data_IF_322107570705
#
_entry.id   IF_322107570705
#
_cell.length_a   1.000
_cell.length_b   1.000
_cell.length_c   1.000
_cell.angle_alpha   90.00
_cell.angle_beta   90.00
_cell.angle_gamma   90.00
#
_symmetry.space_group_name_H-M   'P 1'
#
loop_
_entity.id
_entity.type
_entity.pdbx_description
1 polymer ?
#
# COMPACT_ATOMS: atom_id res chain seq x y z
N UNK A 1 38.14 16.19 -12.74
CA UNK A 1 37.21 14.92 -13.22
C UNK A 1 37.75 13.89 -13.60
N UNK A 2 37.54 12.90 -13.74
CA UNK A 2 38.18 12.06 -14.51
C UNK A 2 37.43 12.10 -16.31
N UNK A 3 37.93 11.71 -17.69
CA UNK A 3 37.01 11.78 -18.07
C UNK A 3 36.87 10.68 -19.18
N UNK A 4 35.44 10.44 -19.48
CA UNK A 4 35.10 9.12 -19.62
C UNK A 4 34.71 9.46 -21.25
N UNK A 5 34.78 8.80 -21.97
CA UNK A 5 34.21 8.18 -23.50
C UNK A 5 33.85 7.31 -23.54
N UNK A 6 32.28 7.78 -23.43
CA UNK A 6 30.76 6.72 -23.70
C UNK A 6 30.31 6.46 -25.29
N UNK A 7 30.08 5.49 -25.59
CA UNK A 7 29.61 5.23 -26.95
C UNK A 7 27.48 4.97 -26.71
N UNK A 8 27.35 6.01 -27.27
CA UNK A 8 25.31 6.29 -26.59
C UNK A 8 24.94 5.87 -28.03
N UNK A 9 23.51 5.30 -28.43
CA UNK A 9 22.85 5.05 -29.62
C UNK A 9 22.50 6.32 -30.09
N UNK A 10 21.80 6.57 -31.19
CA UNK A 10 21.62 7.47 -32.14
C UNK A 10 20.64 8.63 -31.24
N UNK A 11 19.64 7.66 -30.27
CA UNK A 11 18.28 8.25 -29.77
C UNK A 11 18.80 9.20 -29.00
N UNK A 12 19.64 8.19 -27.63
CA UNK A 12 19.80 9.10 -26.55
C UNK A 12 21.35 10.10 -27.11
N UNK A 13 21.80 9.85 -28.32
CA UNK A 13 22.95 11.17 -28.20
C UNK A 13 21.64 12.44 -29.12
N UNK A 14 20.16 12.24 -29.58
CA UNK A 14 19.15 13.15 -30.06
C UNK A 14 19.06 14.24 -28.55
N UNK A 15 18.82 13.35 -27.71
CA UNK A 15 18.10 13.53 -26.36
C UNK A 15 19.56 14.63 -25.31
N UNK A 16 20.45 13.86 -26.01
CA UNK A 16 21.80 15.04 -25.16
C UNK A 16 22.35 16.38 -25.90
N UNK A 17 21.31 16.14 -27.22
CA UNK A 17 21.96 17.47 -27.98
C UNK A 17 21.02 18.27 -27.77
N UNK A 18 19.64 17.40 -27.80
CA UNK A 18 18.23 18.47 -27.51
C UNK A 18 18.45 18.98 -26.05
N UNK A 19 19.18 18.48 -25.14
CA UNK A 19 18.95 18.82 -23.69
C UNK A 19 20.54 19.73 -23.63
N UNK A 20 21.09 20.20 -24.74
CA UNK A 20 22.56 20.74 -24.54
C UNK A 20 22.75 22.23 -25.55
N UNK A 21 21.48 21.86 -26.42
CA UNK A 21 21.29 23.01 -27.34
C UNK A 21 21.19 23.99 -27.00
N UNK A 22 21.30 25.34 -27.91
CA UNK A 22 21.05 26.67 -27.35
C UNK A 22 20.03 27.05 -27.21
N UNK A 23 19.42 27.27 -26.17
CA UNK A 23 18.13 27.43 -25.12
C UNK A 23 17.43 26.48 -24.60
N UNK A 24 18.57 25.16 -24.17
CA UNK A 24 18.35 23.78 -23.74
C UNK A 24 19.02 24.02 -22.11
N UNK A 25 18.54 23.54 -21.24
CA UNK A 25 18.95 23.78 -19.63
C UNK A 25 20.30 23.37 -19.25
N UNK A 26 21.16 22.65 -20.39
CA UNK A 26 22.45 22.31 -20.13
C UNK A 26 23.45 23.10 -20.90
N UNK A 27 24.62 24.00 -20.78
CA UNK A 27 25.53 24.46 -21.19
C UNK A 27 26.38 23.47 -21.94
N UNK A 28 26.74 22.03 -21.94
CA UNK A 28 27.30 21.21 -22.81
C UNK A 28 26.81 19.45 -22.48
N UNK A 29 26.48 18.99 -24.03
CA UNK A 29 26.83 17.46 -23.67
C UNK A 29 27.01 16.72 -22.47
N UNK A 30 28.29 17.30 -22.13
CA UNK A 30 28.77 16.67 -20.72
C UNK A 30 28.11 16.82 -19.60
N UNK A 31 27.53 18.63 -19.18
CA UNK A 31 26.76 18.60 -18.42
C UNK A 31 25.04 17.86 -18.20
N UNK A 32 24.45 17.78 -19.51
CA UNK A 32 23.62 17.04 -19.44
C UNK A 32 23.73 15.41 -19.31
N UNK A 33 24.55 14.68 -19.44
CA UNK A 33 24.85 13.40 -18.94
C UNK A 33 25.07 13.28 -18.02
N UNK A 34 26.03 14.05 -17.26
CA UNK A 34 25.78 14.45 -15.72
C UNK A 34 24.71 14.40 -15.22
N UNK A 35 24.15 15.34 -15.23
CA UNK A 35 22.79 15.37 -14.99
C UNK A 35 21.68 14.41 -15.33
N UNK A 36 22.04 13.67 -16.23
CA UNK A 36 20.73 12.44 -16.61
C UNK A 36 21.46 11.15 -15.66
N UNK A 37 22.82 10.74 -15.15
CA UNK A 37 22.73 10.06 -14.16
C UNK A 37 23.04 10.49 -13.11
N UNK A 38 22.61 11.62 -12.80
CA UNK A 38 22.42 12.31 -11.10
C UNK A 38 20.81 11.96 -10.57
N UNK A 39 20.02 12.18 -11.98
CA UNK A 39 18.68 11.95 -12.38
C UNK A 39 18.24 10.42 -11.89
N UNK A 40 18.94 9.37 -12.40
CA UNK A 40 19.15 8.29 -12.60
C UNK A 40 18.62 7.83 -11.00
N UNK A 41 20.34 7.89 -10.29
CA UNK A 41 19.92 7.68 -8.95
C UNK A 41 18.89 8.24 -8.31
N UNK A 42 18.70 9.46 -8.56
CA UNK A 42 17.40 9.69 -7.75
C UNK A 42 15.89 8.59 -8.05
N UNK A 43 16.02 8.74 -9.58
CA UNK A 43 14.57 7.84 -9.64
C UNK A 43 14.55 6.42 -9.33
N UNK A 44 16.10 5.69 -9.54
CA UNK A 44 16.26 4.29 -8.22
C UNK A 44 15.69 5.05 -6.99
N UNK A 45 16.12 5.48 -6.38
CA UNK A 45 16.30 5.98 -4.82
C UNK A 45 14.30 5.81 -4.82
N UNK A 46 13.56 7.01 -5.71
CA UNK A 46 12.22 7.14 -5.56
C UNK A 46 11.55 5.62 -5.49
N UNK A 47 12.16 4.82 -6.90
CA UNK A 47 11.42 3.65 -6.93
C UNK A 47 11.47 2.27 -5.72
N UNK A 48 12.52 2.61 -5.04
CA UNK A 48 12.71 2.12 -3.51
C UNK A 48 11.64 2.20 -2.70
N UNK A 49 11.76 3.71 -2.57
CA UNK A 49 11.36 4.04 -1.73
C UNK A 49 9.40 3.83 -1.96
N UNK A 50 8.51 4.00 -3.26
CA UNK A 50 7.43 3.82 -3.50
C UNK A 50 7.40 2.21 -3.29
N UNK A 51 8.13 1.20 -3.88
CA UNK A 51 8.17 -0.36 -3.71
C UNK A 51 7.66 -0.43 -1.77
N UNK A 52 8.50 0.31 -1.26
CA UNK A 52 8.50 0.13 0.44
C UNK A 52 7.04 0.76 0.94
N UNK A 53 7.09 1.73 0.37
CA UNK A 53 5.53 2.54 0.24
C UNK A 53 4.55 1.59 0.31
N UNK A 54 4.04 0.71 -1.19
CA UNK A 54 3.49 0.11 -1.65
C UNK A 54 3.17 -1.18 -0.58
N UNK A 55 4.40 -1.87 -0.18
CA UNK A 55 4.54 -2.75 0.99
C UNK A 55 3.54 -2.17 2.04
N UNK A 56 4.51 -1.97 2.71
CA UNK A 56 3.75 -1.14 3.84
C UNK A 56 2.37 -0.96 3.44
N UNK A 57 1.78 -0.16 2.98
CA UNK A 57 0.58 0.22 2.42
C UNK A 57 -0.73 -1.43 2.86
N UNK A 58 -0.27 -2.54 1.53
CA UNK A 58 -0.05 -3.68 1.59
C UNK A 58 -0.27 -4.40 2.96
N UNK A 59 0.13 -4.27 3.90
CA UNK A 59 0.49 -4.91 5.33
C UNK A 59 -0.43 -4.65 6.00
N UNK A 60 -0.76 -2.69 6.18
CA UNK A 60 -1.76 -2.15 7.28
C UNK A 60 -3.41 -2.51 7.12
N UNK A 61 -3.30 -2.74 5.07
CA UNK A 61 -4.93 -3.27 5.11
C UNK A 61 -5.01 -4.44 5.44
N UNK A 62 -3.79 -5.76 5.32
CA UNK A 62 -4.01 -7.06 5.79
C UNK A 62 -4.40 -6.93 7.13
N UNK A 63 -3.38 -6.02 8.04
CA UNK A 63 -3.27 -5.87 9.43
C UNK A 63 -5.29 -5.11 9.50
N UNK A 64 -6.12 -4.55 9.02
CA UNK A 64 -7.41 -3.99 9.03
C UNK A 64 -8.20 -5.19 8.96
N UNK A 65 -7.65 -5.52 7.56
CA UNK A 65 -9.21 -6.74 7.61
C UNK A 65 -9.10 -8.06 8.57
N UNK A 66 -8.26 -8.35 9.13
CA UNK A 66 -7.72 -9.37 10.16
C UNK A 66 -8.15 -8.42 11.76
N UNK A 67 -8.05 -7.42 11.68
CA UNK A 67 -8.89 -6.52 12.98
C UNK A 67 -10.18 -6.39 12.63
N UNK A 68 -10.79 -6.21 11.64
CA UNK A 68 -12.26 -6.42 11.53
C UNK A 68 -12.77 -7.71 11.67
N UNK A 69 -12.24 -8.83 10.98
CA UNK A 69 -12.76 -10.18 11.63
C UNK A 69 -12.70 -10.35 12.90
N UNK A 70 -11.60 -10.01 13.45
CA UNK A 70 -11.39 -10.28 14.66
C UNK A 70 -12.28 -9.37 15.51
N UNK A 71 -12.64 -8.32 15.23
CA UNK A 71 -13.95 -7.15 16.13
C UNK A 71 -15.03 -8.24 15.41
N UNK A 72 -15.62 -8.36 14.34
CA UNK A 72 -16.89 -9.43 13.94
C UNK A 72 -16.62 -10.90 14.91
N UNK A 73 -15.29 -11.43 15.32
CA UNK A 73 -15.70 -12.87 15.55
C UNK A 73 -16.35 -12.42 17.32
N UNK A 74 -15.57 -11.50 18.24
CA UNK A 74 -15.65 -10.93 19.67
C UNK A 74 -17.34 -10.06 19.69
N UNK A 75 -18.08 -9.87 18.77
CA UNK A 75 -19.34 -9.28 18.47
C UNK A 75 -20.36 -10.47 18.47
N UNK A 76 -19.69 -11.63 17.79
CA UNK A 76 -21.05 -12.45 17.27
C UNK A 76 -20.53 -13.57 18.72
N UNK A 77 -19.45 -13.73 19.71
CA UNK A 77 -19.69 -14.12 20.62
C UNK A 77 -20.64 -13.70 21.81
N UNK A 78 -20.36 -12.35 22.18
CA UNK A 78 -20.91 -11.47 22.94
C UNK A 78 -22.69 -12.22 22.84
N UNK A 79 -23.05 -11.74 21.74
CA UNK A 79 -24.57 -11.78 21.41
C UNK A 79 -24.85 -13.82 21.54
N UNK A 80 -23.81 -14.61 21.48
CA UNK A 80 -24.37 -15.99 21.95
C UNK A 80 -24.22 -15.83 23.37
N UNK A 81 -23.64 -15.48 23.94
CA UNK A 81 -23.65 -15.00 25.50
C UNK A 81 -24.28 -14.20 26.38
N UNK A 82 -24.83 -13.72 25.61
CA UNK A 82 -26.34 -12.76 26.05
C UNK A 82 -27.16 -13.84 26.15
N UNK A 83 -27.36 -14.71 25.19
CA UNK A 83 -29.07 -14.93 24.75
C UNK A 83 -28.74 -16.51 25.59
N UNK A 84 -27.28 -16.96 26.15
CA UNK A 84 -26.96 -17.67 27.01
C UNK A 84 -27.77 -18.05 28.02
N UNK A 85 -26.92 -16.32 28.56
CA UNK A 85 -27.46 -15.93 29.83
C UNK A 85 -28.97 -15.28 29.55
N UNK A 86 -30.01 -14.99 28.71
CA UNK A 86 -30.84 -15.08 28.93
C UNK A 86 -31.78 -16.13 28.99
N UNK A 87 -30.89 -16.98 28.67
CA UNK A 87 -31.86 -18.64 28.69
C UNK A 87 -31.73 -18.98 29.94
N UNK A 88 -30.66 -18.73 30.74
CA UNK A 88 -30.29 -19.23 32.13
C UNK A 88 -30.92 -18.24 33.20
N UNK A 89 -31.48 -17.73 32.70
CA UNK A 89 -31.99 -16.48 33.86
C UNK A 89 -33.75 -16.34 33.52
N UNK A 90 -33.95 -16.92 31.93
CA UNK A 90 -35.25 -16.92 32.09
C UNK A 90 -36.21 -17.38 33.05
N UNK A 91 -37.33 -16.74 33.10
CA UNK A 91 -38.58 -17.59 34.39
C UNK A 91 -38.81 -19.07 33.42
N UNK A 92 -39.42 -19.96 34.40
CA UNK A 92 -39.72 -21.06 33.94
C UNK A 92 -40.99 -21.00 32.79
N UNK A 93 -42.07 -20.46 32.41
CA UNK A 93 -43.37 -19.57 32.06
C UNK A 93 -42.21 -19.37 30.82
N UNK A 94 -41.11 -18.75 30.57
CA UNK A 94 -40.79 -18.35 29.17
C UNK A 94 -39.74 -19.48 28.31
N UNK A 95 -39.54 -20.30 29.25
CA UNK A 95 -38.80 -21.87 28.72
C UNK A 95 -40.00 -22.29 28.12
N UNK A 96 -40.95 -22.27 28.64
CA UNK A 96 -42.14 -23.42 27.82
C UNK A 96 -42.84 -22.84 26.93
N UNK A 97 -43.28 -21.66 26.80
CA UNK A 97 -42.87 -20.50 25.63
C UNK A 97 -42.60 -20.88 24.34
N UNK A 98 -41.14 -21.15 24.66
CA UNK A 98 -40.29 -21.00 23.94
C UNK A 98 -40.68 -22.69 23.23
N UNK A 99 -40.48 -23.55 23.85
CA UNK A 99 -40.68 -24.91 23.54
C UNK A 99 -41.89 -25.38 22.57
N UNK A 100 -43.00 -24.61 22.81
CA UNK A 100 -44.23 -24.56 22.65
C UNK A 100 -44.59 -23.78 21.20
N UNK A 101 -44.20 -22.55 20.85
CA UNK A 101 -44.44 -21.76 19.98
C UNK A 101 -43.04 -21.62 19.27
N UNK A 102 -42.20 -21.97 19.24
CA UNK A 102 -40.78 -21.12 18.67
C UNK A 102 -40.39 -19.93 19.04
N UNK A 103 -39.27 -19.28 18.99
CA UNK A 103 -38.84 -17.74 18.70
C UNK A 103 -39.06 -17.14 18.05
N UNK A 104 -40.10 -16.23 18.28
CA UNK A 104 -40.13 -14.38 17.26
C UNK A 104 -39.22 -14.29 17.74
#
# INVERSE_FOLDING_TARGET
MPRLTVSVDDDDAAIIEELSSDGGPYESKSEAMRACIQQYERIEELERENERLRNEKRAIIEQRDEHSELVAYVEGERDLQEMERERRNAPIWRRIKWLIMGRD
#
